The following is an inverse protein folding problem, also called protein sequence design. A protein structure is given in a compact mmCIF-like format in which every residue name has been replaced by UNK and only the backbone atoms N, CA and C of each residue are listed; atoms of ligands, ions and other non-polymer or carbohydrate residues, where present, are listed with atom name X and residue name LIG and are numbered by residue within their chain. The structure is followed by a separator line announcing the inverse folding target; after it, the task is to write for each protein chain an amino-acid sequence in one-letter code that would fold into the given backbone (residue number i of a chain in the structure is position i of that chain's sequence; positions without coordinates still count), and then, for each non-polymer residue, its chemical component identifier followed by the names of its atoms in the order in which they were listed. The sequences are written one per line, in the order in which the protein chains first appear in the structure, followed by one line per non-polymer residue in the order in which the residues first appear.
data_IF_360818797150
#
_entry.id   IF_360818797150
#
_cell.length_a   1.000
_cell.length_b   1.000
_cell.length_c   1.000
_cell.angle_alpha   90.00
_cell.angle_beta   90.00
_cell.angle_gamma   90.00
#
_symmetry.space_group_name_H-M   'P 1'
#
loop_
_entity.id
_entity.type
_entity.pdbx_description
1 polymer ?
#
# COMPACT_ATOMS: atom_id res chain seq x y z
N UNK A 1 44.53 -3.86 -25.45
CA UNK A 1 44.74 -4.83 -24.44
C UNK A 1 44.09 -4.16 -22.70
N UNK A 2 45.09 -3.12 -22.63
CA UNK A 2 45.35 -2.69 -21.90
C UNK A 2 44.27 -1.22 -21.32
N UNK A 3 43.24 -0.78 -22.15
CA UNK A 3 42.03 -0.19 -22.43
C UNK A 3 40.76 -1.00 -21.92
N UNK A 4 40.85 -2.01 -22.64
CA UNK A 4 39.41 -3.19 -21.72
C UNK A 4 39.28 -3.74 -20.51
N UNK A 5 40.62 -3.69 -19.94
CA UNK A 5 40.86 -4.42 -18.45
C UNK A 5 40.33 -3.05 -17.84
N UNK A 6 40.54 -1.55 -18.30
CA UNK A 6 40.29 -0.63 -17.25
C UNK A 6 38.49 0.33 -17.12
N UNK A 7 38.02 -0.80 -18.64
CA UNK A 7 36.43 -0.75 -18.76
C UNK A 7 35.82 -2.14 -17.74
N UNK A 8 36.46 -3.14 -17.60
CA UNK A 8 35.53 -4.07 -17.00
C UNK A 8 36.07 -3.89 -15.78
N UNK A 9 37.48 -2.92 -15.14
CA UNK A 9 37.38 -2.69 -13.63
C UNK A 9 36.51 -1.95 -13.11
N UNK A 10 36.20 -0.90 -14.24
CA UNK A 10 35.38 0.13 -13.83
C UNK A 10 33.46 -0.03 -13.96
N UNK A 11 33.12 -1.03 -14.60
CA UNK A 11 32.11 -1.47 -14.86
C UNK A 11 31.91 -2.64 -13.46
N UNK A 12 32.73 -2.87 -13.12
CA UNK A 12 32.26 -4.01 -11.63
C UNK A 12 32.76 -3.12 -10.89
N UNK A 13 33.61 -2.14 -10.24
CA UNK A 13 33.09 -0.92 -9.62
C UNK A 13 32.24 -0.21 -9.56
N UNK A 14 31.64 -0.06 -10.67
CA UNK A 14 30.14 0.68 -10.50
C UNK A 14 29.25 -0.52 -10.18
N UNK A 15 28.84 -1.08 -10.50
CA UNK A 15 28.49 -2.92 -9.98
C UNK A 15 28.36 -2.99 -8.76
N UNK A 16 29.72 -2.49 -8.16
CA UNK A 16 29.82 -3.18 -6.75
C UNK A 16 29.14 -1.79 -6.01
N UNK A 17 29.18 -0.83 -6.10
CA UNK A 17 29.12 0.84 -5.92
C UNK A 17 26.93 0.82 -5.84
N UNK A 18 26.99 -0.23 -7.10
CA UNK A 18 25.31 0.48 -7.54
C UNK A 18 24.57 -0.71 -5.98
N UNK A 19 25.84 -1.92 -5.93
CA UNK A 19 25.10 -2.65 -4.37
C UNK A 19 24.85 -2.28 -3.18
N UNK A 20 26.02 -1.14 -3.08
CA UNK A 20 25.55 -0.76 -2.08
C UNK A 20 25.19 0.67 -1.62
N UNK A 21 24.14 1.33 -2.64
CA UNK A 21 23.06 2.12 -2.61
C UNK A 21 22.09 1.42 -2.34
N UNK A 22 21.48 1.62 -1.43
CA UNK A 22 20.00 1.07 -0.78
C UNK A 22 19.42 1.72 -1.77
N UNK A 23 17.80 1.20 -2.05
CA UNK A 23 17.15 1.85 -3.14
C UNK A 23 15.89 2.54 -2.01
N UNK A 24 15.37 3.05 -2.62
CA UNK A 24 14.27 3.93 -1.72
C UNK A 24 13.29 3.04 -1.28
N UNK A 25 12.51 1.59 -1.79
CA UNK A 25 11.87 0.54 -1.61
C UNK A 25 12.77 -0.18 -0.61
N UNK A 26 14.22 -0.48 -0.40
CA UNK A 26 14.53 -0.99 0.32
C UNK A 26 14.71 -0.52 2.06
N UNK A 27 14.98 0.93 1.48
CA UNK A 27 14.45 2.02 2.76
C UNK A 27 13.40 1.88 3.42
N UNK A 28 12.21 1.45 2.67
CA UNK A 28 10.74 1.92 3.14
C UNK A 28 10.81 0.54 3.63
N UNK A 29 11.06 -0.86 3.19
CA UNK A 29 11.25 -1.78 3.58
C UNK A 29 11.60 -1.99 4.79
N UNK A 30 12.50 -1.48 5.20
CA UNK A 30 13.36 -1.64 6.63
C UNK A 30 13.16 -0.65 7.84
N UNK A 31 12.10 0.50 6.86
CA UNK A 31 11.47 1.44 7.51
C UNK A 31 9.95 0.51 8.35
N UNK A 32 9.30 -0.22 7.84
CA UNK A 32 8.10 -0.85 7.99
C UNK A 32 8.32 -2.18 9.05
N UNK A 33 9.52 -2.52 8.16
CA UNK A 33 9.91 -3.72 9.50
C UNK A 33 9.97 -3.36 10.55
N UNK A 34 10.97 -2.37 10.97
CA UNK A 34 11.06 -1.88 12.00
C UNK A 34 9.85 -0.98 12.92
N UNK A 35 8.66 -0.32 12.25
CA UNK A 35 7.39 -0.12 12.82
C UNK A 35 6.41 -1.00 13.21
N UNK A 36 6.68 -2.49 12.53
CA UNK A 36 5.89 -3.35 12.52
C UNK A 36 6.36 -3.86 13.90
N UNK A 37 7.86 -3.84 14.02
CA UNK A 37 8.74 -4.26 15.24
C UNK A 37 8.32 -3.49 16.51
N UNK A 38 8.15 -2.27 16.87
CA UNK A 38 7.87 -1.34 17.34
C UNK A 38 5.95 -1.33 17.47
N UNK A 39 5.26 -1.81 17.10
CA UNK A 39 4.02 -2.14 17.63
C UNK A 39 3.33 -1.31 17.00
N UNK A 40 3.64 -0.54 15.57
CA UNK A 40 2.82 0.36 14.87
C UNK A 40 1.73 -0.59 14.71
N UNK A 41 0.71 0.87 14.95
CA UNK A 41 -1.25 0.19 14.87
C UNK A 41 -1.37 -0.85 12.95
N UNK A 42 -0.96 0.04 11.94
CA UNK A 42 -0.61 -0.97 10.89
C UNK A 42 -0.30 -2.15 10.46
N UNK A 43 0.60 -2.35 11.58
CA UNK A 43 1.34 -3.94 11.27
C UNK A 43 0.88 -4.68 13.08
N UNK A 44 -0.29 -4.53 13.16
CA UNK A 44 -0.74 -5.25 14.36
C UNK A 44 -1.65 -6.15 13.53
N UNK A 45 -1.41 -8.01 14.12
CA UNK A 45 -2.19 -8.76 13.67
C UNK A 45 -4.06 -8.81 13.51
N UNK A 46 -4.83 -8.87 13.31
CA UNK A 46 -6.27 -9.20 13.59
C UNK A 46 -6.74 -10.07 15.00
N UNK A 47 -7.27 -9.74 15.95
CA UNK A 47 -7.14 -10.57 17.02
C UNK A 47 -8.09 -11.80 16.27
N UNK A 48 -8.46 -12.83 17.30
CA UNK A 48 -8.83 -14.03 16.95
C UNK A 48 -10.53 -13.82 17.37
N UNK A 49 -11.10 -12.82 18.50
CA UNK A 49 -12.41 -12.11 18.36
C UNK A 49 -12.85 -12.07 16.91
N UNK A 50 -12.17 -11.07 16.54
CA UNK A 50 -12.58 -10.16 15.24
C UNK A 50 -13.21 -10.84 14.29
N UNK A 51 -11.79 -12.25 13.88
CA UNK A 51 -11.59 -13.02 13.27
C UNK A 51 -12.74 -14.16 13.52
N UNK A 52 -13.58 -14.13 14.71
CA UNK A 52 -14.53 -15.09 15.18
C UNK A 52 -16.03 -14.54 14.65
N UNK A 53 -15.74 -13.08 15.16
CA UNK A 53 -17.22 -11.82 15.12
C UNK A 53 -17.20 -11.53 13.27
N UNK A 54 -16.06 -11.73 12.38
CA UNK A 54 -16.70 -11.50 11.09
C UNK A 54 -16.98 -13.22 10.49
N UNK A 55 -16.70 -14.47 11.07
CA UNK A 55 -17.33 -15.18 10.68
C UNK A 55 -19.01 -15.39 11.26
N UNK A 56 -19.40 -14.57 11.87
CA UNK A 56 -20.68 -14.29 12.42
C UNK A 56 -21.21 -13.30 11.64
N UNK A 57 -20.59 -12.42 10.45
CA UNK A 57 -21.09 -11.48 9.89
C UNK A 57 -21.01 -9.83 10.75
N UNK A 58 -19.81 -10.05 11.63
CA UNK A 58 -19.66 -8.75 12.36
C UNK A 58 -18.61 -8.55 12.16
N UNK A 59 -18.17 -7.06 10.85
CA UNK A 59 -16.72 -7.44 10.53
C UNK A 59 -16.67 -5.42 10.18
N UNK A 60 -15.35 -5.55 9.55
CA UNK A 60 -14.31 -4.09 9.57
C UNK A 60 -13.46 -3.99 9.14
N UNK A 61 -13.12 -3.07 7.85
CA UNK A 61 -11.77 -3.39 7.06
C UNK A 61 -11.39 -1.82 6.74
N UNK A 62 -10.50 -1.51 6.28
CA UNK A 62 -10.37 -0.01 6.38
C UNK A 62 -9.26 0.10 4.88
N UNK A 63 -9.55 0.98 4.35
CA UNK A 63 -8.75 1.56 3.27
C UNK A 63 -7.63 2.59 3.60
N UNK A 64 -8.74 3.62 4.79
CA UNK A 64 -8.13 4.74 5.27
C UNK A 64 -8.13 4.51 6.82
N UNK A 65 -7.33 5.58 7.64
CA UNK A 65 -7.22 5.80 8.79
C UNK A 65 -8.91 4.81 9.92
N UNK A 66 -9.68 6.07 9.51
CA UNK A 66 -11.14 6.10 10.38
C UNK A 66 -12.40 5.53 9.95
N UNK A 67 -12.76 5.50 8.53
CA UNK A 67 -13.79 5.27 7.85
C UNK A 67 -13.84 3.45 7.23
N UNK A 68 -14.72 2.43 8.40
CA UNK A 68 -14.40 1.37 7.30
C UNK A 68 -14.91 1.14 6.28
N UNK A 69 -14.81 0.54 4.90
CA UNK A 69 -15.87 0.38 3.59
C UNK A 69 -16.71 -0.01 4.41
N UNK A 70 -17.65 0.34 3.29
CA UNK A 70 -19.06 -0.08 3.34
C UNK A 70 -19.16 -1.43 2.84
N UNK A 71 -20.27 -2.08 3.70
CA UNK A 71 -19.83 -3.80 3.28
C UNK A 71 -20.62 -3.49 1.77
N UNK A 72 -21.49 -3.08 0.91
CA UNK A 72 -21.98 -2.83 -0.10
C UNK A 72 -20.88 -2.67 -1.14
N UNK A 73 -19.44 -2.39 -0.82
CA UNK A 73 -18.54 -1.89 -2.16
C UNK A 73 -17.91 -3.56 -2.17
N UNK A 74 -17.76 -4.76 -1.35
CA UNK A 74 -17.70 -6.06 -1.15
C UNK A 74 -18.76 -6.62 -1.59
N UNK A 75 -19.81 -7.18 -1.35
CA UNK A 75 -20.90 -7.83 -2.11
C UNK A 75 -20.47 -8.99 -0.99
N UNK A 76 -21.02 -10.17 -1.59
CA UNK A 76 -20.95 -12.02 -1.37
C UNK A 76 -19.43 -11.52 -1.49
N UNK A 77 -18.41 -12.37 -0.29
CA UNK A 77 -16.71 -12.48 -0.65
C UNK A 77 -16.64 -14.11 -0.92
N UNK A 78 -17.54 -14.89 -0.43
CA UNK A 78 -17.47 -16.12 -0.74
C UNK A 78 -16.72 -17.02 -1.94
N UNK A 79 -15.86 -17.35 -2.24
CA UNK A 79 -14.87 -18.03 -3.16
C UNK A 79 -14.79 -17.17 -4.35
N UNK A 80 -14.60 -16.08 -3.58
CA UNK A 80 -14.11 -14.63 -4.10
C UNK A 80 -12.42 -14.50 -4.60
N UNK A 81 -11.26 -14.70 -4.78
CA UNK A 81 -9.95 -14.35 -5.22
C UNK A 81 -9.54 -12.63 -4.90
N UNK A 82 -9.09 -12.68 -3.83
CA UNK A 82 -8.70 -11.67 -3.30
C UNK A 82 -7.00 -11.23 -3.69
N UNK A 83 -7.26 -10.16 -4.16
CA UNK A 83 -5.25 -9.77 -4.11
C UNK A 83 -5.29 -8.55 -3.13
N UNK A 84 -4.55 -8.66 -1.33
CA UNK A 84 -4.30 -7.89 -0.94
C UNK A 84 -3.15 -7.17 -1.47
N UNK A 85 -3.05 -6.01 -2.27
CA UNK A 85 -1.79 -5.23 -2.63
C UNK A 85 -1.21 -4.69 -1.60
N UNK A 86 0.26 -4.36 -0.89
CA UNK A 86 1.07 -3.97 0.00
C UNK A 86 -0.27 -3.97 1.23
N UNK A 87 -0.92 -5.17 1.19
CA UNK A 87 -2.18 -4.86 2.20
C UNK A 87 -1.57 -6.06 3.43
N UNK A 88 -0.21 -6.33 3.96
CA UNK A 88 0.62 -7.64 4.61
C UNK A 88 -0.12 -6.83 5.65
N UNK A 89 0.06 -7.85 6.94
CA UNK A 89 0.25 -7.31 8.37
C UNK A 89 -0.55 -7.99 8.83
N UNK A 90 -1.74 -9.58 8.60
CA UNK A 90 -2.52 -10.03 8.67
C UNK A 90 -3.67 -9.64 9.60
N UNK A 91 -4.15 -8.16 8.95
CA UNK A 91 -5.64 -7.51 9.16
C UNK A 91 -6.52 -7.94 8.38
N UNK A 92 -6.53 -7.06 7.00
CA UNK A 92 -7.82 -7.47 6.00
C UNK A 92 -7.84 -8.80 5.50
N UNK A 93 -6.85 -9.25 5.30
CA UNK A 93 -7.12 -10.55 4.71
C UNK A 93 -7.44 -11.57 5.57
N UNK A 94 -7.17 -11.72 6.99
CA UNK A 94 -8.37 -13.04 7.79
C UNK A 94 -9.38 -12.67 7.82
N UNK A 95 -9.90 -11.05 7.49
CA UNK A 95 -11.75 -11.35 7.93
C UNK A 95 -11.90 -11.15 6.46
N UNK A 96 -11.15 -10.88 5.31
CA UNK A 96 -11.95 -11.97 4.14
C UNK A 96 -12.13 -13.13 3.91
N UNK A 97 -10.95 -13.68 4.88
CA UNK A 97 -10.90 -15.18 4.51
C UNK A 97 -12.42 -15.98 5.25
N UNK A 98 -12.29 -15.04 6.61
CA UNK A 98 -13.63 -15.54 7.33
C UNK A 98 -14.86 -15.65 6.93
N UNK A 99 -14.85 -14.52 5.88
CA UNK A 99 -16.46 -14.20 4.48
C UNK A 99 -16.41 -15.34 3.27
N UNK A 100 -14.98 -16.30 3.60
CA UNK A 100 -15.02 -17.42 2.83
C UNK A 100 -14.36 -16.98 1.26
N UNK A 101 -13.59 -15.79 1.20
CA UNK A 101 -12.33 -15.38 0.26
C UNK A 101 -11.44 -16.35 0.15
N UNK A 102 -10.85 -16.51 -1.16
CA UNK A 102 -9.28 -17.02 -1.48
C UNK A 102 -8.70 -16.39 -1.40
N UNK A 103 -7.48 -15.62 -0.09
CA UNK A 103 -7.08 -14.68 -0.23
C UNK A 103 -5.81 -14.99 -0.43
N UNK A 104 -5.06 -13.88 -1.60
CA UNK A 104 -3.07 -13.61 -1.71
C UNK A 104 -2.86 -12.37 -1.21
N UNK A 105 -1.88 -11.84 -0.89
CA UNK A 105 -1.24 -10.86 -0.11
C UNK A 105 0.13 -10.76 -0.81
N UNK A 106 0.70 -9.99 -1.52
CA UNK A 106 1.82 -9.42 -1.91
C UNK A 106 2.07 -7.86 -1.39
N UNK A 107 3.04 -7.88 -0.37
CA UNK A 107 3.46 -6.49 0.91
C UNK A 107 5.26 -6.67 0.12
N UNK A 108 5.53 -5.54 0.59
CA UNK A 108 7.23 -5.75 0.61
C UNK A 108 8.47 -5.72 2.00
N UNK A 109 7.13 -5.84 2.75
CA UNK A 109 7.56 -5.79 4.44
C UNK A 109 8.15 -7.07 4.41
N UNK A 110 8.77 -7.77 5.19
CA UNK A 110 9.37 -9.09 5.55
C UNK A 110 8.15 -9.73 7.02
N UNK A 111 8.06 -8.45 7.27
CA UNK A 111 7.32 -8.18 8.78
C UNK A 111 5.27 -8.58 8.51
N UNK A 112 5.17 -8.02 7.54
CA UNK A 112 4.15 -7.33 7.49
C UNK A 112 3.63 -9.15 6.57
N UNK A 113 4.38 -9.73 6.02
CA UNK A 113 4.34 -11.39 5.26
C UNK A 113 4.42 -12.25 6.56
N UNK A 114 5.55 -12.23 7.79
CA UNK A 114 5.26 -13.01 8.58
C UNK A 114 4.36 -12.78 9.57
N UNK A 115 3.33 -11.72 9.86
CA UNK A 115 2.03 -11.64 10.17
C UNK A 115 0.58 -12.04 9.55
N UNK A 116 0.84 -12.48 8.45
CA UNK A 116 -0.34 -12.89 7.91
C UNK A 116 -0.03 -14.14 8.05
N UNK A 117 1.28 -15.41 7.70
CA UNK A 117 0.79 -16.53 8.39
C UNK A 117 0.67 -16.83 9.78
N UNK A 118 1.59 -15.98 10.80
CA UNK A 118 0.89 -15.78 12.03
C UNK A 118 -0.62 -16.21 12.25
N UNK A 119 -1.34 -15.12 11.83
CA UNK A 119 -2.88 -15.14 11.68
C UNK A 119 -3.25 -16.28 11.27
N UNK A 120 -2.70 -16.78 10.15
CA UNK A 120 -3.21 -18.05 8.98
C UNK A 120 -3.16 -19.34 9.89
N UNK A 121 -2.08 -19.36 10.91
CA UNK A 121 -1.85 -20.39 11.44
C UNK A 121 -2.48 -20.58 12.67
N UNK A 122 -2.73 -19.52 13.50
CA UNK A 122 -3.33 -19.50 14.77
C UNK A 122 -5.02 -20.06 14.10
N UNK A 123 -5.67 -19.28 12.99
CA UNK A 123 -6.93 -19.70 12.75
C UNK A 123 -7.20 -20.31 11.80
N UNK A 124 -6.48 -21.33 11.76
CA UNK A 124 -6.26 -22.10 10.85
C UNK A 124 -6.70 -22.79 9.44
N UNK A 125 -6.34 -21.32 9.03
CA UNK A 125 -6.86 -21.21 7.41
C UNK A 125 -5.47 -21.26 5.98
N UNK A 126 -5.32 -21.57 5.12
CA UNK A 126 -4.22 -21.54 4.11
C UNK A 126 -4.62 -19.61 3.48
N UNK A 127 -3.43 -19.23 3.28
CA UNK A 127 -2.93 -18.41 2.30
C UNK A 127 -1.84 -17.93 1.60
N UNK A 128 -1.85 -17.51 0.36
CA UNK A 128 -0.52 -17.36 0.20
C UNK A 128 -0.42 -16.03 0.31
N UNK A 129 0.97 -15.92 0.65
CA UNK A 129 1.40 -14.28 1.02
C UNK A 129 3.04 -14.35 0.84
N UNK A 130 2.83 -13.17 -0.30
CA UNK A 130 4.56 -13.18 -1.11
C UNK A 130 4.98 -12.12 -1.03
N UNK A 131 6.05 -11.78 -0.76
CA UNK A 131 7.11 -10.79 -0.28
C UNK A 131 7.79 -10.43 -1.46
N UNK A 132 7.13 -9.20 -1.70
CA UNK A 132 6.94 -8.55 -3.35
C UNK A 132 7.06 -7.21 -3.81
N UNK A 133 7.80 -6.45 -4.34
CA UNK A 133 7.86 -4.98 -5.01
C UNK A 133 6.80 -4.17 -5.55
N UNK A 134 5.13 -3.90 -5.13
CA UNK A 134 4.62 -3.35 -6.28
C UNK A 134 4.77 -2.46 -7.42
N UNK A 135 6.35 -2.14 -7.39
CA UNK A 135 6.64 -1.03 -8.22
C UNK A 135 7.29 -1.84 -9.32
N UNK A 136 7.21 -3.25 -9.45
CA UNK A 136 7.72 -4.22 -10.72
C UNK A 136 6.47 -4.95 -11.13
N UNK A 137 6.43 -5.23 -11.73
CA UNK A 137 5.51 -6.51 -12.47
C UNK A 137 5.27 -7.49 -11.54
N UNK A 138 3.69 -7.45 -10.92
CA UNK A 138 3.29 -8.50 -10.17
C UNK A 138 3.67 -9.82 -10.60
N UNK A 139 3.86 -10.88 -9.82
CA UNK A 139 4.16 -12.08 -9.97
C UNK A 139 2.76 -12.93 -10.34
N UNK A 140 2.01 -12.21 -11.26
CA UNK A 140 0.49 -13.23 -11.18
C UNK A 140 0.21 -12.46 -12.55
N UNK A 141 -0.81 -13.85 -13.10
CA UNK A 141 -1.14 -13.33 -14.41
C UNK A 141 -2.42 -12.45 -14.87
N UNK A 142 -2.49 -12.50 -15.85
CA UNK A 142 -3.80 -11.35 -15.95
C UNK A 142 -4.99 -12.10 -15.84
N UNK A 143 -5.64 -11.24 -15.10
CA UNK A 143 -7.66 -11.92 -15.12
C UNK A 143 -7.75 -12.75 -13.83
N UNK A 144 -6.64 -12.69 -12.67
CA UNK A 144 -6.72 -13.54 -11.80
C UNK A 144 -7.71 -13.46 -10.79
N UNK A 145 -7.54 -12.45 -10.43
CA UNK A 145 -8.73 -11.73 -8.93
C UNK A 145 -9.52 -11.00 -9.61
N UNK A 146 -10.94 -11.63 -8.43
CA UNK A 146 -12.17 -10.84 -8.50
C UNK A 146 -12.35 -9.24 -7.50
N UNK A 147 -11.41 -9.22 -6.22
CA UNK A 147 -10.67 -7.83 -6.35
C UNK A 147 -9.40 -7.58 -5.87
N UNK A 148 -9.52 -6.82 -5.87
CA UNK A 148 -7.86 -6.16 -5.38
C UNK A 148 -7.94 -4.94 -4.46
N UNK A 149 -7.44 -5.50 -2.90
CA UNK A 149 -7.92 -4.38 -1.96
C UNK A 149 -6.15 -3.45 -1.82
N UNK A 150 -6.39 -2.32 -1.57
CA UNK A 150 -5.01 -1.67 -1.74
C UNK A 150 -5.12 -0.65 -1.14
N UNK A 151 -5.09 -1.13 0.91
CA UNK A 151 -5.13 -0.05 1.57
C UNK A 151 -4.06 1.26 1.20
N UNK A 152 -4.12 2.47 2.16
CA UNK A 152 -2.99 3.34 1.79
C UNK A 152 -1.28 2.86 1.89
N UNK A 153 -1.11 3.08 0.62
CA UNK A 153 0.42 2.52 0.41
C UNK A 153 0.99 3.52 -0.80
N UNK A 154 0.25 3.88 -1.63
CA UNK A 154 0.44 4.61 -2.75
C UNK A 154 1.64 5.74 -2.20
N UNK A 155 1.66 6.48 -1.38
CA UNK A 155 2.96 7.07 -0.48
C UNK A 155 4.26 6.77 -0.58
N UNK A 156 4.26 5.74 -0.24
CA UNK A 156 5.76 4.56 -0.55
C UNK A 156 6.20 4.44 -2.01
N UNK A 157 5.53 4.91 -3.12
CA UNK A 157 5.88 4.74 -4.50
C UNK A 157 6.14 6.04 -5.18
N UNK A 158 7.07 6.20 -6.01
CA UNK A 158 7.04 7.08 -7.05
C UNK A 158 6.05 7.42 -8.29
N UNK A 159 5.67 6.17 -8.80
CA UNK A 159 5.03 5.62 -10.31
C UNK A 159 3.84 4.96 -9.60
N UNK A 160 2.89 5.78 -9.11
CA UNK A 160 1.59 5.21 -9.07
C UNK A 160 0.97 4.95 -9.95
N UNK A 161 1.01 4.93 -11.48
CA UNK A 161 0.50 4.94 -12.85
C UNK A 161 1.02 3.49 -12.75
N UNK A 162 2.10 2.70 -12.18
CA UNK A 162 2.70 1.62 -12.62
C UNK A 162 1.34 0.34 -12.04
N UNK A 163 1.19 0.80 -10.75
CA UNK A 163 0.68 0.12 -9.52
C UNK A 163 -0.80 0.00 -9.82
N UNK A 164 -1.92 1.02 -10.62
CA UNK A 164 -3.00 0.99 -11.33
C UNK A 164 -2.92 0.13 -12.37
N UNK A 165 -1.92 -0.01 -13.50
CA UNK A 165 -1.68 -0.52 -14.51
C UNK A 165 -1.55 -1.84 -14.13
N UNK A 166 -1.09 -1.98 -13.18
CA UNK A 166 -0.77 -3.92 -12.67
C UNK A 166 -2.08 -4.36 -11.74
N UNK A 167 -2.91 -3.24 -10.91
CA UNK A 167 -3.87 -3.85 -10.27
C UNK A 167 -5.14 -4.21 -11.68
N UNK A 168 -5.26 -3.13 -12.52
CA UNK A 168 -6.01 -3.38 -13.88
C UNK A 168 -5.84 -4.59 -14.54
N UNK A 169 -4.57 -4.75 -14.56
CA UNK A 169 -3.88 -6.07 -15.52
C UNK A 169 -4.35 -7.79 -14.57
N UNK A 170 -4.45 -7.55 -13.57
CA UNK A 170 -4.68 -8.98 -12.83
C UNK A 170 -5.49 -8.90 -12.58
N UNK A 171 -6.70 -7.88 -12.21
CA UNK A 171 -7.90 -8.02 -12.21
C UNK A 171 -8.91 -8.72 -13.29
N UNK A 172 -9.71 -9.67 -13.34
CA UNK A 172 -10.75 -10.27 -13.98
C UNK A 172 -11.70 -9.27 -14.61
N UNK A 173 -12.12 -9.18 -15.99
CA UNK A 173 -13.44 -8.40 -16.08
C UNK A 173 -14.51 -8.31 -15.41
N UNK A 174 -15.38 -6.81 -14.85
CA UNK A 174 -16.17 -7.31 -13.83
C UNK A 174 -15.75 -7.49 -12.61
N UNK A 175 -14.36 -6.78 -12.36
CA UNK A 175 -13.32 -7.10 -11.15
C UNK A 175 -13.51 -5.34 -10.54
N UNK A 176 -13.12 -5.39 -9.27
CA UNK A 176 -13.03 -4.26 -8.27
C UNK A 176 -11.56 -4.20 -8.10
N UNK A 177 -11.43 -2.46 -7.67
CA UNK A 177 -10.39 -1.77 -7.02
C UNK A 177 -11.23 -1.33 -6.22
N UNK A 178 -10.31 -1.73 -4.71
CA UNK A 178 -10.57 -0.77 -3.75
C UNK A 178 -9.43 -0.37 -2.72
N UNK A 179 -9.19 1.06 -3.62
CA UNK A 179 -7.91 1.85 -3.06
C UNK A 179 -8.15 2.84 -2.11
N UNK A 180 -7.19 3.00 -1.10
CA UNK A 180 -6.81 4.26 -0.01
C UNK A 180 -5.83 4.65 -0.73
N UNK A 181 -6.03 5.89 -0.84
CA UNK A 181 -5.03 7.10 -0.73
C UNK A 181 -4.86 8.40 -0.17
N UNK A 182 -3.84 8.70 0.01
CA UNK A 182 -3.15 9.88 0.96
C UNK A 182 -3.25 11.25 -0.10
N UNK A 183 -4.11 12.23 0.42
CA UNK A 183 -3.89 13.14 -0.47
C UNK A 183 -2.82 14.18 -0.17
N UNK A 184 -2.29 15.74 -1.13
CA UNK A 184 -1.66 15.82 -0.55
C UNK A 184 -1.35 16.70 0.65
N UNK A 185 -2.34 17.14 0.97
CA UNK A 185 -2.31 18.09 2.27
C UNK A 185 -1.30 17.35 3.28
N UNK A 186 -1.41 15.83 3.42
CA UNK A 186 -0.18 15.40 4.12
C UNK A 186 0.74 15.45 4.20
N UNK A 187 1.29 16.51 3.11
CA UNK A 187 2.71 16.41 2.66
C UNK A 187 3.01 18.39 3.03
N UNK A 188 2.31 18.87 2.86
CA UNK A 188 2.21 20.26 2.81
C UNK A 188 2.97 20.75 3.91
N UNK A 189 2.32 20.23 5.20
CA UNK A 189 2.10 21.12 6.30
C UNK A 189 3.82 20.16 7.72
N UNK A 190 4.12 21.17 8.03
CA UNK A 190 5.43 20.53 9.52
C UNK A 190 4.65 19.39 10.01
N UNK A 191 5.64 18.72 10.97
CA UNK A 191 5.12 17.47 11.60
C UNK A 191 4.23 17.97 12.93
N UNK A 192 3.84 19.26 12.84
CA UNK A 192 2.94 19.63 14.26
C UNK A 192 1.78 20.18 13.34
N UNK A 193 1.66 19.92 12.28
CA UNK A 193 0.61 19.85 11.47
C UNK A 193 0.01 22.12 11.13
N UNK A 194 0.94 22.46 11.73
CA UNK A 194 0.44 23.99 11.97
C UNK A 194 0.77 24.98 10.93
N UNK A 195 2.27 24.64 10.43
CA UNK A 195 2.04 25.56 9.54
C UNK A 195 2.65 24.54 8.02
N UNK A 196 2.21 25.95 6.78
CA UNK A 196 2.70 25.19 5.28
C UNK A 196 4.37 24.93 5.04
N UNK A 197 4.90 24.37 4.81
CA UNK A 197 6.26 24.31 4.85
C UNK A 197 6.58 23.72 3.80
N UNK A 198 6.28 23.02 2.65
CA UNK A 198 6.80 21.84 1.73
C UNK A 198 6.26 22.65 0.81
N UNK A 199 6.62 22.33 -0.32
CA UNK A 199 6.33 22.93 -1.78
C UNK A 199 5.87 21.51 -2.70
N UNK A 200 5.40 21.25 -3.30
CA UNK A 200 4.21 20.40 -3.84
C UNK A 200 4.75 20.47 -5.48
N UNK A 201 4.95 19.01 -6.11
CA UNK A 201 4.63 17.68 -5.44
C UNK A 201 5.62 17.56 -4.19
N UNK A 202 5.68 16.86 -3.18
CA UNK A 202 6.52 16.73 -2.19
C UNK A 202 7.52 15.06 -2.66
N UNK A 203 8.73 15.38 -2.81
CA UNK A 203 9.32 14.28 -3.81
C UNK A 203 11.48 14.21 -3.42
N UNK A 204 11.14 13.36 -2.06
CA UNK A 204 12.24 13.23 -1.82
C UNK A 204 13.45 12.62 -2.08
N UNK A 205 13.33 12.17 -3.70
CA UNK A 205 14.36 11.74 -4.82
C UNK A 205 14.63 12.93 -5.39
N UNK A 206 13.88 13.88 -5.69
CA UNK A 206 14.37 15.07 -6.53
C UNK A 206 13.79 16.31 -5.62
N UNK A 207 14.10 16.50 -4.35
CA UNK A 207 14.29 17.53 -3.30
C UNK A 207 15.38 17.16 -2.52
N UNK A 208 16.12 17.98 -1.82
CA UNK A 208 17.21 17.74 -1.07
C UNK A 208 16.67 17.74 0.54
N UNK A 209 15.86 18.56 0.99
CA UNK A 209 15.28 18.89 1.93
C UNK A 209 14.46 18.28 2.14
N UNK A 210 13.80 17.72 1.33
CA UNK A 210 12.37 17.00 1.22
C UNK A 210 13.31 15.30 2.06
N UNK A 211 14.19 15.13 1.28
CA UNK A 211 14.97 13.50 2.11
C UNK A 211 15.53 13.72 3.25
N UNK A 212 15.84 14.86 3.40
CA UNK A 212 16.93 15.43 4.86
C UNK A 212 15.63 15.18 5.79
N UNK A 213 14.58 15.68 5.94
CA UNK A 213 13.62 15.74 6.41
C UNK A 213 12.98 14.43 6.72
N UNK A 214 12.82 13.37 5.22
CA UNK A 214 12.35 12.05 5.51
C UNK A 214 12.97 10.91 6.55
N UNK A 215 14.70 11.91 6.44
CA UNK A 215 16.11 10.57 7.05
C UNK A 215 15.57 10.89 8.56
N UNK A 216 15.75 12.30 8.82
CA UNK A 216 15.49 12.94 10.18
C UNK A 216 14.08 11.84 11.08
N UNK A 217 13.33 12.23 10.25
CA UNK A 217 11.90 11.53 10.96
C UNK A 217 11.68 10.25 10.65
N UNK A 218 12.83 9.89 10.14
CA UNK A 218 13.03 7.59 10.35
C UNK A 218 11.55 7.51 9.66
N UNK A 219 10.77 7.98 8.94
CA UNK A 219 9.40 7.98 8.25
C UNK A 219 9.36 6.67 6.48
N UNK A 220 10.51 6.50 6.35
CA UNK A 220 10.84 6.14 5.13
C UNK A 220 10.95 7.37 4.19
N UNK A 221 10.76 6.81 2.76
CA UNK A 221 11.04 7.83 1.34
C UNK A 221 9.44 7.51 1.03
N UNK A 222 8.74 8.92 1.33
CA UNK A 222 7.65 9.21 1.18
C UNK A 222 7.13 9.85 -0.31
N UNK A 223 5.97 9.60 -0.96
CA UNK A 223 5.97 11.12 -1.76
C UNK A 223 4.38 11.13 -1.94
N UNK A 224 3.82 12.75 -1.94
CA UNK A 224 2.84 13.14 -2.41
C UNK A 224 2.39 12.60 -3.84
N UNK A 225 0.97 12.15 -4.12
CA UNK A 225 0.61 12.63 -5.57
C UNK A 225 -1.01 13.08 -5.23
N UNK A 226 -1.08 13.80 -6.59
CA UNK A 226 -2.75 14.72 -6.78
C UNK A 226 -3.65 13.63 -7.17
N UNK A 227 -4.54 14.97 -6.93
CA UNK A 227 -6.03 14.04 -8.07
C UNK A 227 -5.46 13.64 -9.01
N UNK A 228 -4.84 14.30 -9.68
CA UNK A 228 -4.44 13.91 -11.34
C UNK A 228 -3.85 12.32 -11.58
N UNK A 229 -3.22 11.93 -10.62
CA UNK A 229 -2.48 10.79 -10.70
C UNK A 229 -3.11 9.98 -9.68
N UNK A 230 -3.72 9.86 -8.70
CA UNK A 230 -4.31 8.73 -7.89
C UNK A 230 -5.88 8.55 -8.61
N UNK A 231 -6.64 9.34 -9.02
CA UNK A 231 -7.90 9.54 -9.45
C UNK A 231 -7.82 8.96 -10.79
N UNK A 232 -6.89 10.57 -11.80
CA UNK A 232 -6.68 10.39 -13.00
C UNK A 232 -5.62 9.08 -13.27
N UNK A 233 -5.09 8.47 -12.53
CA UNK A 233 -4.03 7.38 -12.91
C UNK A 233 -5.14 6.10 -13.13
N UNK A 234 -5.95 5.90 -12.02
CA UNK A 234 -7.25 4.76 -12.16
C UNK A 234 -7.67 4.59 -13.28
N UNK A 235 -8.45 6.29 -13.79
CA UNK A 235 -9.07 5.86 -15.13
C UNK A 235 -8.46 5.96 -16.48
N UNK A 236 -7.15 6.51 -16.25
CA UNK A 236 -5.98 5.70 -17.40
C UNK A 236 -5.51 5.12 -17.54
N UNK A 237 -5.48 4.08 -16.45
CA UNK A 237 -5.53 2.55 -16.52
C UNK A 237 -6.83 2.05 -17.51
N UNK A 238 -7.60 2.27 -17.32
CA UNK A 238 -8.87 1.86 -17.95
C UNK A 238 -9.90 1.75 -16.63
N UNK A 239 -10.17 1.58 -15.21
CA UNK A 239 -10.82 1.70 -14.40
C UNK A 239 -12.43 2.91 -14.79
N UNK A 240 -13.38 2.36 -14.36
CA UNK A 240 -14.89 3.08 -13.93
C UNK A 240 -14.98 3.36 -12.42
N UNK A 241 -14.53 4.56 -12.27
CA UNK A 241 -15.17 4.84 -10.79
C UNK A 241 -16.38 4.59 -10.86
N UNK A 242 -16.74 4.05 -9.43
CA UNK A 242 -18.29 3.77 -9.14
C UNK A 242 -18.66 4.34 -7.54
N UNK A 243 -17.83 4.64 -6.93
CA UNK A 243 -17.84 5.40 -5.45
C UNK A 243 -16.57 6.28 -5.19
N UNK A 244 -16.25 7.09 -4.20
CA UNK A 244 -16.04 7.46 -3.74
C UNK A 244 -15.95 8.15 -2.17
N UNK A 245 -14.98 8.12 -1.39
CA UNK A 245 -15.28 8.68 0.31
C UNK A 245 -14.07 9.61 0.45
N UNK A 246 -14.18 10.40 1.46
CA UNK A 246 -12.94 10.94 2.31
C UNK A 246 -13.20 10.43 3.65
N UNK A 247 -11.72 10.49 4.31
CA UNK A 247 -11.04 10.25 5.36
C UNK A 247 -10.04 11.51 5.77
N UNK A 248 -9.99 11.16 7.38
CA UNK A 248 -9.06 12.17 8.45
C UNK A 248 -7.58 11.30 8.52
N UNK A 249 -6.65 11.99 9.31
CA UNK A 249 -5.73 10.95 9.87
C UNK A 249 -6.49 10.43 11.24
N UNK A 250 -7.26 10.62 11.99
CA UNK A 250 -8.13 10.29 13.16
C UNK A 250 -7.21 10.68 14.14
N UNK A 251 -6.27 11.50 14.05
CA UNK A 251 -5.52 12.72 15.36
C UNK A 251 -4.85 13.60 14.68
N UNK A 252 -4.36 14.65 15.41
CA UNK A 252 -3.68 15.53 14.62
C UNK A 252 -4.60 17.09 14.58
N UNK A 253 -4.06 17.82 14.37
CA UNK A 253 -4.61 19.11 13.55
C UNK A 253 -4.97 19.34 12.99
N UNK A 254 -4.98 18.58 11.59
CA UNK A 254 -5.61 18.55 10.33
C UNK A 254 -6.88 17.85 10.69
N UNK A 255 -7.19 16.72 11.32
CA UNK A 255 -8.25 15.70 11.87
C UNK A 255 -9.06 16.60 12.72
N UNK A 256 -8.48 17.57 13.88
CA UNK A 256 -9.12 18.16 14.83
C UNK A 256 -9.99 19.53 13.57
N UNK A 257 -9.26 19.79 12.86
CA UNK A 257 -10.30 20.65 11.59
C UNK A 257 -11.01 20.24 10.73
N UNK A 258 -11.22 18.93 11.29
CA UNK A 258 -12.07 18.21 9.84
C UNK A 258 -11.35 18.37 8.38
N UNK A 259 -10.17 18.09 8.10
CA UNK A 259 -9.48 18.19 7.22
C UNK A 259 -9.36 17.23 6.73
N UNK A 260 -9.89 16.65 5.22
CA UNK A 260 -10.27 15.33 4.76
C UNK A 260 -8.08 15.48 4.05
N UNK A 261 -7.37 14.30 4.84
CA UNK A 261 -6.14 13.80 4.49
C UNK A 261 -6.18 12.74 3.41
N UNK A 262 -7.17 12.15 3.13
CA UNK A 262 -7.18 10.56 3.02
C UNK A 262 -8.23 10.54 2.06
N UNK A 263 -8.61 9.63 0.87
CA UNK A 263 -9.58 9.29 -0.33
C UNK A 263 -9.79 7.96 -0.10
N UNK A 264 -10.61 7.53 -0.33
CA UNK A 264 -10.74 5.82 -0.43
C UNK A 264 -12.09 5.47 -1.65
N UNK A 265 -11.53 4.75 -2.90
CA UNK A 265 -12.31 4.44 -3.87
C UNK A 265 -12.74 3.30 -4.46
N UNK A 266 -14.05 3.28 -5.00
CA UNK A 266 -14.31 1.69 -5.43
C UNK A 266 -14.59 1.81 -7.15
N UNK A 267 -13.50 1.14 -7.81
CA UNK A 267 -12.97 1.41 -9.65
C UNK A 267 -13.77 0.16 -10.01
N UNK A 268 -13.98 -0.16 -10.97
CA UNK A 268 -14.25 -1.78 -11.91
C UNK A 268 -13.50 -1.15 -12.88
N UNK A 269 -13.07 -3.03 -13.45
CA UNK A 269 -12.67 -2.88 -14.63
C UNK A 269 -13.83 -3.96 -15.51
N UNK A 270 -14.53 -2.80 -16.11
CA UNK A 270 -16.04 -2.90 -17.37
C UNK A 270 -15.35 -3.81 -18.48
#
# INVERSE_FOLDING_TARGET
MIWLIGLIAKFEVVKEVSKIMKTYQDINKETIDRWVEEGWEWGKPTSHDAYISAKNGEWKVFLAPTFPVPHEWLGDLKGKKILGLASGGGQQMPIFNALGAECTVLDYSSKQIENEFLVAEREGYNIKAIEGDMTKILPFENETFDIVFHPVSNCYVEDVQHVFNEAYRVLKKGGILLAGLNNEINYIVDSEEKEIVWKMPFNPLKDKAAKEYMIKEKSGMQFSHNITEQIGGQLKAGFTLLDIYEDTNGSGRLHELNIKTYIATKSAKL
#
